data_IF_853802390925
#
_entry.id   IF_853802390925
#
_cell.length_a   1.000
_cell.length_b   1.000
_cell.length_c   1.000
_cell.angle_alpha   90.00
_cell.angle_beta   90.00
_cell.angle_gamma   90.00
#
_symmetry.space_group_name_H-M   'P 1'
#
loop_
_entity.id
_entity.type
_entity.pdbx_description
1 polymer ?
#
# COMPACT_ATOMS: atom_id res chain seq x y z
N UNK A 1 20.81 5.59 -61.51
CA UNK A 1 21.47 4.55 -61.58
C UNK A 1 22.08 3.83 -60.09
N UNK A 2 20.90 3.04 -59.77
CA UNK A 2 20.76 2.02 -58.39
C UNK A 2 22.25 1.21 -58.45
N UNK A 3 22.61 0.27 -57.49
CA UNK A 3 22.36 0.40 -55.77
C UNK A 3 22.95 0.16 -54.94
N UNK A 4 22.33 -0.11 -53.68
CA UNK A 4 22.42 -0.96 -52.53
C UNK A 4 23.95 -0.70 -51.89
N UNK A 5 23.15 -0.36 -50.30
CA UNK A 5 23.90 -0.61 -49.15
C UNK A 5 22.79 -1.84 -48.07
N UNK A 6 22.83 -3.17 -47.26
CA UNK A 6 22.19 -3.61 -47.20
C UNK A 6 21.87 -3.20 -45.37
N UNK A 7 20.68 -3.07 -44.74
CA UNK A 7 20.29 -3.64 -43.67
C UNK A 7 20.30 -4.76 -43.53
N UNK A 8 20.64 -4.86 -42.06
CA UNK A 8 20.63 -6.13 -41.77
C UNK A 8 18.87 -6.46 -40.90
N UNK A 9 18.51 -7.59 -41.73
CA UNK A 9 17.21 -7.77 -40.63
C UNK A 9 17.86 -8.75 -39.97
N UNK A 10 17.65 -8.98 -38.37
CA UNK A 10 17.47 -9.59 -38.13
C UNK A 10 16.17 -10.55 -37.99
N UNK A 11 16.34 -11.67 -38.26
CA UNK A 11 15.64 -12.92 -38.13
C UNK A 11 15.22 -13.79 -37.10
N UNK A 12 14.05 -13.29 -36.31
CA UNK A 12 13.46 -13.97 -35.36
C UNK A 12 12.75 -15.78 -35.52
N UNK A 13 13.50 -16.13 -35.91
CA UNK A 13 13.18 -18.20 -35.52
C UNK A 13 14.70 -18.85 -35.19
N UNK A 14 14.25 -20.02 -34.34
CA UNK A 14 14.48 -20.40 -33.87
C UNK A 14 14.72 -20.16 -32.07
N UNK A 15 13.71 -20.10 -31.12
CA UNK A 15 13.10 -21.16 -30.05
C UNK A 15 11.43 -21.22 -29.71
N UNK A 16 11.10 -22.55 -31.03
CA UNK A 16 10.41 -23.15 -31.28
C UNK A 16 10.99 -24.50 -30.74
N UNK A 17 11.45 -25.11 -29.84
CA UNK A 17 11.02 -26.40 -29.57
C UNK A 17 11.76 -26.55 -28.10
N UNK A 18 11.26 -27.84 -27.59
CA UNK A 18 11.22 -27.66 -26.11
C UNK A 18 10.44 -27.21 -25.26
N UNK A 19 9.22 -27.25 -24.77
CA UNK A 19 8.39 -26.95 -23.41
C UNK A 19 7.35 -28.53 -24.06
N UNK A 20 7.15 -29.64 -24.72
CA UNK A 20 6.53 -30.71 -24.40
C UNK A 20 6.93 -31.66 -23.47
N UNK A 21 6.96 -31.46 -22.40
CA UNK A 21 6.78 -32.70 -21.09
C UNK A 21 6.16 -32.22 -19.90
N UNK A 22 4.92 -32.16 -19.63
CA UNK A 22 3.91 -31.66 -18.34
C UNK A 22 2.75 -31.99 -18.18
N UNK A 23 2.53 -32.70 -19.09
CA UNK A 23 0.94 -33.34 -18.54
C UNK A 23 0.74 -33.72 -17.10
N UNK A 24 0.22 -33.47 -16.41
CA UNK A 24 -0.57 -33.75 -15.19
C UNK A 24 -0.49 -35.31 -15.06
N UNK A 25 -0.08 -36.30 -15.06
CA UNK A 25 -0.04 -37.55 -14.56
C UNK A 25 -1.16 -37.97 -13.97
N UNK A 26 -2.45 -38.34 -14.52
CA UNK A 26 -3.69 -38.62 -13.71
C UNK A 26 -3.10 -39.90 -13.14
N UNK A 27 -3.32 -39.60 -11.65
CA UNK A 27 -2.91 -40.90 -11.36
C UNK A 27 -4.00 -42.05 -11.77
N UNK A 28 -3.95 -42.88 -12.25
CA UNK A 28 -4.87 -43.77 -12.98
C UNK A 28 -5.32 -44.50 -11.21
N UNK A 29 -6.27 -44.09 -10.31
CA UNK A 29 -6.88 -45.24 -9.36
C UNK A 29 -6.84 -46.18 -9.91
N UNK A 30 -6.67 -47.60 -9.65
CA UNK A 30 -6.93 -48.85 -9.61
C UNK A 30 -8.25 -48.75 -9.66
N UNK A 31 -9.33 -49.03 -11.12
CA UNK A 31 -10.36 -49.09 -10.17
C UNK A 31 -10.63 -49.60 -8.88
N UNK A 32 -11.40 -49.36 -8.06
CA UNK A 32 -11.81 -49.72 -6.84
C UNK A 32 -12.21 -50.95 -6.95
N UNK A 33 -11.10 -52.69 -6.17
CA UNK A 33 -11.58 -53.44 -6.10
C UNK A 33 -12.73 -53.52 -5.74
N UNK A 34 -14.07 -53.90 -6.07
CA UNK A 34 -15.22 -54.07 -5.44
C UNK A 34 -15.11 -55.04 -4.44
N UNK A 35 -14.90 -54.58 -3.82
CA UNK A 35 -15.00 -55.26 -1.74
C UNK A 35 -16.27 -56.08 -1.34
N UNK A 36 -17.75 -55.71 -2.50
CA UNK A 36 -18.73 -56.00 -2.44
C UNK A 36 -19.34 -57.30 -3.27
N UNK A 37 -18.14 -58.35 -3.34
CA UNK A 37 -18.69 -59.56 -3.97
C UNK A 37 -19.73 -60.14 -2.90
N UNK A 38 -20.90 -59.83 -4.24
CA UNK A 38 -22.28 -60.19 -3.18
C UNK A 38 -22.01 -61.67 -2.88
N UNK A 39 -21.18 -62.81 -3.68
CA UNK A 39 -21.53 -64.21 -3.53
C UNK A 39 -20.66 -64.45 -2.46
N UNK A 40 -19.44 -63.78 -2.08
CA UNK A 40 -19.02 -63.81 -0.69
C UNK A 40 -19.72 -63.66 0.54
N UNK A 41 -20.27 -62.81 0.47
CA UNK A 41 -21.29 -62.09 1.12
C UNK A 41 -22.39 -63.11 1.46
N UNK A 42 -22.98 -63.52 0.63
CA UNK A 42 -23.84 -64.87 0.88
C UNK A 42 -23.47 -66.53 1.24
N UNK A 43 -22.16 -66.17 0.61
CA UNK A 43 -21.31 -67.67 1.30
C UNK A 43 -21.08 -67.28 2.93
N UNK A 44 -20.92 -66.31 3.53
CA UNK A 44 -20.35 -65.77 4.63
C UNK A 44 -21.32 -65.77 5.50
N UNK A 45 -22.47 -64.92 5.25
CA UNK A 45 -24.02 -65.19 5.42
C UNK A 45 -24.87 -66.36 5.99
N UNK A 46 -24.41 -67.68 5.17
CA UNK A 46 -24.44 -68.93 5.30
C UNK A 46 -23.76 -69.51 6.16
N UNK A 47 -22.27 -69.77 6.08
CA UNK A 47 -21.79 -70.05 6.74
C UNK A 47 -21.50 -69.24 8.49
N UNK A 48 -22.16 -68.26 8.59
CA UNK A 48 -22.61 -67.58 9.86
C UNK A 48 -24.14 -68.60 10.26
N UNK A 49 -25.02 -68.73 10.11
CA UNK A 49 -26.17 -69.37 10.07
C UNK A 49 -26.15 -70.79 10.15
N UNK A 50 -25.26 -71.92 9.48
CA UNK A 50 -24.80 -72.63 9.58
C UNK A 50 -23.88 -72.99 10.73
N UNK A 51 -22.97 -72.08 11.59
CA UNK A 51 -22.05 -71.99 12.43
C UNK A 51 -22.60 -71.62 13.55
N UNK A 52 -24.10 -70.88 14.29
CA UNK A 52 -24.37 -70.43 15.13
C UNK A 52 -25.80 -70.66 15.59
N UNK A 53 -26.37 -71.37 14.56
CA UNK A 53 -27.82 -71.98 14.98
C UNK A 53 -28.79 -70.71 15.06
N UNK A 54 -30.26 -71.34 15.31
CA UNK A 54 -30.87 -69.55 15.12
C UNK A 54 -30.72 -69.22 16.55
N UNK A 55 -30.71 -67.75 16.34
CA UNK A 55 -30.30 -66.92 17.46
C UNK A 55 -30.87 -66.94 19.02
N UNK A 56 -30.30 -67.26 19.74
CA UNK A 56 -30.97 -67.61 21.46
C UNK A 56 -31.74 -66.18 21.59
N UNK A 57 -33.05 -66.55 21.97
CA UNK A 57 -34.51 -66.31 22.79
C UNK A 57 -34.24 -64.94 23.66
N UNK A 58 -33.21 -65.25 24.42
CA UNK A 58 -33.13 -64.04 25.73
C UNK A 58 -31.79 -63.34 25.32
N UNK A 59 -31.66 -62.24 25.23
CA UNK A 59 -30.32 -61.47 25.45
C UNK A 59 -31.12 -60.61 26.73
N UNK A 60 -29.98 -60.43 27.28
CA UNK A 60 -30.08 -59.54 28.99
C UNK A 60 -30.50 -58.88 28.87
N UNK A 61 -31.14 -58.05 29.35
CA UNK A 61 -31.98 -56.75 29.22
C UNK A 61 -31.07 -55.64 29.16
N UNK A 62 -29.84 -55.62 29.48
CA UNK A 62 -29.01 -54.66 29.19
C UNK A 62 -28.08 -54.84 28.11
N UNK A 63 -27.92 -55.68 27.19
CA UNK A 63 -27.31 -55.75 25.79
C UNK A 63 -27.68 -54.65 24.76
N UNK A 64 -26.72 -53.85 24.46
CA UNK A 64 -26.82 -53.17 23.72
C UNK A 64 -26.55 -53.55 22.06
N UNK A 65 -27.46 -54.19 21.27
CA UNK A 65 -27.21 -54.64 20.25
C UNK A 65 -26.63 -53.60 18.80
N UNK A 66 -25.43 -53.61 18.90
CA UNK A 66 -24.58 -52.92 17.85
C UNK A 66 -25.03 -53.23 16.13
N UNK A 67 -26.18 -52.85 16.03
CA UNK A 67 -26.62 -53.16 14.56
C UNK A 67 -25.42 -52.73 13.52
N UNK A 68 -25.17 -53.44 12.68
CA UNK A 68 -24.60 -53.04 11.33
C UNK A 68 -24.83 -51.66 11.24
N UNK A 69 -25.85 -51.29 11.02
CA UNK A 69 -26.04 -49.63 10.72
C UNK A 69 -25.88 -49.06 11.32
N UNK A 70 -25.79 -49.02 12.58
CA UNK A 70 -25.38 -48.26 13.72
C UNK A 70 -24.10 -48.30 14.02
N UNK A 71 -23.15 -49.25 13.60
CA UNK A 71 -21.91 -49.27 13.75
C UNK A 71 -21.32 -48.04 12.14
N UNK A 72 -21.73 -48.63 11.19
CA UNK A 72 -21.70 -47.66 9.99
C UNK A 72 -22.33 -46.58 10.09
N UNK A 73 -22.86 -45.92 11.00
CA UNK A 73 -23.16 -44.46 11.28
C UNK A 73 -22.20 -43.79 12.42
N UNK A 74 -22.07 -44.63 13.25
CA UNK A 74 -21.00 -44.28 13.87
C UNK A 74 -19.01 -43.96 13.24
N UNK A 75 -18.97 -44.76 12.85
CA UNK A 75 -17.93 -44.98 11.96
C UNK A 75 -17.89 -43.64 10.82
N UNK A 76 -19.05 -43.24 9.78
CA UNK A 76 -18.99 -41.75 8.89
C UNK A 76 -19.06 -40.96 10.22
N UNK A 77 -19.55 -41.00 11.08
CA UNK A 77 -19.43 -39.50 12.38
C UNK A 77 -17.90 -39.45 12.75
N UNK A 78 -17.66 -40.62 13.63
CA UNK A 78 -15.96 -40.84 13.80
C UNK A 78 -14.88 -39.82 11.99
N UNK A 79 -15.28 -40.23 11.47
CA UNK A 79 -14.45 -39.58 9.84
C UNK A 79 -14.87 -38.77 9.56
N UNK A 80 -16.23 -38.13 9.81
CA UNK A 80 -16.35 -36.76 9.42
C UNK A 80 -15.56 -35.43 10.87
N UNK A 81 -15.71 -36.22 11.95
CA UNK A 81 -14.82 -35.30 13.30
C UNK A 81 -13.40 -35.51 12.59
N UNK A 82 -13.05 -36.64 12.61
CA UNK A 82 -11.56 -36.75 12.07
C UNK A 82 -10.92 -35.78 10.97
N UNK A 83 -11.80 -35.65 9.92
CA UNK A 83 -11.58 -34.26 9.04
C UNK A 83 -11.88 -33.24 9.00
N UNK A 84 -12.78 -32.85 10.10
CA UNK A 84 -12.90 -31.33 10.29
C UNK A 84 -11.62 -31.12 11.94
N UNK A 85 -11.72 -32.22 12.13
CA UNK A 85 -10.31 -31.60 12.79
C UNK A 85 -8.90 -31.77 12.30
N UNK A 86 -8.95 -31.85 11.03
CA UNK A 86 -7.30 -32.07 10.18
C UNK A 86 -7.46 -31.04 9.65
N UNK A 87 -9.24 -30.62 8.93
CA UNK A 87 -9.17 -29.10 8.28
C UNK A 87 -8.74 -27.94 9.64
N UNK A 88 -9.29 -28.31 10.27
CA UNK A 88 -8.97 -26.96 11.35
C UNK A 88 -7.67 -26.91 12.38
N UNK A 89 -6.49 -28.16 12.06
CA UNK A 89 -4.98 -28.23 11.96
C UNK A 89 -4.65 -27.37 10.75
N UNK A 90 -5.03 -27.91 9.73
CA UNK A 90 -4.39 -27.01 8.40
C UNK A 90 -4.49 -25.82 8.24
N UNK A 91 -5.73 -24.88 9.05
CA UNK A 91 -5.43 -23.96 8.83
C UNK A 91 -4.83 -23.13 10.15
N UNK A 92 -4.66 -23.48 11.37
CA UNK A 92 -3.76 -23.01 12.36
C UNK A 92 -2.63 -23.29 12.06
N UNK A 93 -2.07 -24.44 11.07
CA UNK A 93 -0.52 -24.46 10.85
C UNK A 93 -0.64 -23.22 9.42
N UNK A 94 -1.26 -22.81 8.71
CA UNK A 94 -1.25 -21.83 8.05
C UNK A 94 -1.24 -20.76 8.30
N UNK A 95 -2.31 -20.42 9.58
CA UNK A 95 -2.01 -19.24 10.31
C UNK A 95 -0.87 -18.71 11.23
N UNK A 96 -0.23 -19.68 11.63
CA UNK A 96 1.43 -19.76 11.72
C UNK A 96 2.58 -19.72 11.01
N UNK A 97 2.32 -20.15 10.06
CA UNK A 97 3.08 -19.81 9.19
C UNK A 97 3.09 -18.60 8.29
N UNK A 98 1.82 -17.93 8.21
CA UNK A 98 1.49 -16.78 7.56
C UNK A 98 2.46 -15.80 9.11
N UNK A 99 2.16 -16.14 10.18
CA UNK A 99 2.62 -15.34 11.18
C UNK A 99 4.18 -15.23 11.14
N UNK A 100 4.50 -16.31 10.87
CA UNK A 100 6.15 -16.35 10.64
C UNK A 100 6.51 -15.54 9.45
N UNK A 101 6.16 -15.96 8.39
CA UNK A 101 6.75 -14.90 7.46
C UNK A 101 6.64 -13.67 7.29
N UNK A 102 4.98 -13.37 7.90
CA UNK A 102 5.56 -11.66 8.18
C UNK A 102 6.16 -11.73 9.30
N UNK A 103 6.72 -11.95 10.18
CA UNK A 103 7.81 -11.57 11.23
C UNK A 103 9.05 -11.68 10.51
N UNK A 104 9.21 -12.47 9.49
CA UNK A 104 10.42 -12.46 9.15
C UNK A 104 11.14 -11.79 8.07
N UNK A 105 9.87 -11.21 7.24
CA UNK A 105 10.00 -10.45 6.30
C UNK A 105 9.56 -8.73 7.25
N UNK A 106 9.30 -8.50 7.66
CA UNK A 106 9.24 -7.17 8.67
C UNK A 106 10.21 -7.08 9.70
N UNK A 107 11.60 -8.20 9.97
CA UNK A 107 12.72 -7.98 10.41
C UNK A 107 13.83 -8.27 9.43
N UNK A 108 13.64 -8.90 8.15
CA UNK A 108 14.30 -8.40 7.09
C UNK A 108 14.31 -6.84 6.84
N UNK A 109 13.02 -6.37 6.82
CA UNK A 109 12.72 -4.71 6.60
C UNK A 109 13.59 -4.42 7.38
N UNK A 110 13.38 -4.14 8.49
CA UNK A 110 13.83 -3.32 9.78
C UNK A 110 15.25 -3.63 8.99
N UNK A 111 15.99 -4.96 9.26
CA UNK A 111 17.75 -5.01 9.22
C UNK A 111 18.00 -4.30 8.21
N UNK A 112 17.37 -4.36 7.05
CA UNK A 112 17.99 -3.71 5.62
C UNK A 112 17.91 -2.52 5.95
N UNK A 113 17.28 -1.66 6.95
CA UNK A 113 17.95 -0.08 6.96
C UNK A 113 19.39 -0.44 7.68
N UNK A 114 19.29 -1.02 8.52
CA UNK A 114 20.89 -1.12 9.32
C UNK A 114 21.94 -1.75 8.83
N UNK A 115 21.70 -2.07 7.81
CA UNK A 115 23.07 -2.48 6.73
C UNK A 115 23.29 -1.91 5.77
N UNK A 116 24.44 -1.58 5.27
CA UNK A 116 24.62 -0.45 3.97
C UNK A 116 24.18 -0.66 3.18
N UNK A 117 23.72 0.20 2.29
CA UNK A 117 22.56 0.29 1.19
C UNK A 117 23.38 -0.13 -0.26
N UNK A 118 22.80 -1.38 -1.01
CA UNK A 118 23.52 -1.81 -2.02
C UNK A 118 22.76 -1.25 -3.07
N UNK A 119 23.86 -1.10 -4.45
CA UNK A 119 23.68 -0.29 -5.52
C UNK A 119 23.64 1.21 -5.82
N UNK A 120 23.27 1.57 -6.34
CA UNK A 120 23.92 3.42 -6.55
C UNK A 120 22.19 4.40 -7.24
N UNK A 121 21.28 3.48 -6.86
CA UNK A 121 20.01 4.05 -6.75
C UNK A 121 19.81 5.91 -6.15
N UNK A 122 20.53 5.85 -5.41
CA UNK A 122 20.49 6.95 -5.04
C UNK A 122 21.51 8.00 -5.31
N UNK A 123 22.55 7.38 -5.84
CA UNK A 123 23.58 8.38 -6.52
C UNK A 123 22.44 9.09 -8.02
N UNK A 124 21.88 8.16 -8.67
CA UNK A 124 20.71 7.88 -9.82
C UNK A 124 19.81 8.82 -9.14
N UNK A 125 19.37 8.94 -8.19
CA UNK A 125 18.10 9.93 -7.91
C UNK A 125 18.69 10.86 -7.65
N UNK A 126 19.68 11.09 -6.84
CA UNK A 126 20.12 12.84 -6.67
C UNK A 126 20.96 13.15 -7.91
N UNK A 127 21.59 12.71 -9.10
CA UNK A 127 22.22 13.35 -10.28
C UNK A 127 20.74 13.75 -11.16
N UNK A 128 19.63 12.99 -10.95
CA UNK A 128 18.08 13.33 -11.85
C UNK A 128 17.93 14.88 -11.04
N UNK A 129 17.77 14.98 -9.50
CA UNK A 129 17.80 15.71 -9.00
C UNK A 129 18.33 16.93 -8.77
N UNK A 130 19.37 16.90 -9.43
CA UNK A 130 20.42 17.81 -10.01
C UNK A 130 20.50 18.71 -11.15
N UNK A 131 20.02 17.82 -12.20
CA UNK A 131 19.71 18.24 -13.53
C UNK A 131 18.22 18.91 -13.55
N UNK A 132 17.37 18.63 -12.46
CA UNK A 132 15.89 19.37 -12.97
C UNK A 132 16.37 20.27 -12.12
N UNK A 133 17.01 20.60 -10.84
CA UNK A 133 17.27 22.17 -10.34
C UNK A 133 17.87 22.78 -11.61
N UNK A 134 18.84 22.37 -12.03
CA UNK A 134 20.14 23.13 -13.25
C UNK A 134 18.93 23.66 -13.97
N UNK A 135 18.17 22.48 -14.62
CA UNK A 135 17.32 23.19 -16.13
C UNK A 135 16.07 24.41 -15.51
N UNK A 136 15.42 24.20 -14.48
CA UNK A 136 14.57 24.94 -13.26
C UNK A 136 15.70 26.15 -13.42
N UNK A 137 16.51 26.17 -12.76
CA UNK A 137 17.53 27.66 -12.56
C UNK A 137 17.94 28.23 -14.06
N UNK A 138 18.06 27.43 -15.04
CA UNK A 138 18.35 28.04 -16.40
C UNK A 138 17.35 28.41 -16.99
N UNK A 139 16.15 27.89 -16.87
CA UNK A 139 14.64 28.34 -17.81
C UNK A 139 14.85 29.92 -16.48
N UNK A 140 15.16 29.75 -15.49
CA UNK A 140 13.85 30.47 -13.94
C UNK A 140 14.25 32.25 -14.83
N UNK A 141 15.28 32.85 -15.34
CA UNK A 141 15.45 33.96 -15.42
C UNK A 141 14.44 34.29 -16.79
N UNK A 142 14.14 33.51 -17.25
CA UNK A 142 12.57 33.73 -18.41
C UNK A 142 11.45 33.42 -18.58
N UNK A 143 10.80 34.26 -17.12
CA UNK A 143 9.30 33.74 -16.97
C UNK A 143 8.91 32.66 -16.71
N UNK A 144 9.03 32.00 -16.63
CA UNK A 144 8.27 30.86 -16.54
C UNK A 144 8.90 29.46 -16.60
N UNK A 145 9.74 28.59 -15.20
CA UNK A 145 10.13 27.64 -15.36
C UNK A 145 8.16 26.45 -15.28
N UNK A 146 8.85 26.06 -16.33
CA UNK A 146 7.16 25.02 -16.62
C UNK A 146 7.15 24.25 -15.62
N UNK A 147 7.56 23.84 -14.43
CA UNK A 147 6.92 23.16 -13.85
C UNK A 147 7.82 22.78 -12.51
N UNK A 148 6.99 22.16 -11.76
CA UNK A 148 7.28 22.26 -10.18
C UNK A 148 8.24 21.77 -9.94
N UNK A 149 9.08 22.00 -8.90
CA UNK A 149 9.81 20.74 -8.37
C UNK A 149 9.77 19.77 -7.61
N UNK A 150 9.31 18.78 -8.41
CA UNK A 150 8.00 17.12 -7.70
C UNK A 150 8.87 16.56 -8.56
N UNK A 151 9.66 15.37 -7.80
CA UNK A 151 10.00 13.94 -8.62
C UNK A 151 9.55 13.11 -7.97
N UNK A 152 8.31 12.53 -8.39
CA UNK A 152 7.48 11.30 -8.29
C UNK A 152 8.05 9.98 -8.31
N UNK A 153 8.42 9.03 -7.38
CA UNK A 153 8.89 8.31 -7.40
C UNK A 153 7.78 6.78 -7.94
N UNK A 154 7.66 6.30 -8.56
CA UNK A 154 6.37 5.03 -8.61
C UNK A 154 7.22 3.92 -9.13
N UNK A 155 6.58 3.24 -8.30
CA UNK A 155 7.04 1.30 -8.59
C UNK A 155 6.09 0.52 -7.20
N UNK A 156 6.33 -0.68 -7.44
CA UNK A 156 5.61 -1.55 -6.99
C UNK A 156 5.70 -1.50 -5.34
N UNK A 157 4.98 -2.20 -4.12
CA UNK A 157 5.03 -1.71 -3.11
C UNK A 157 6.28 -2.64 -3.08
N UNK A 158 7.57 -2.39 -1.53
CA UNK A 158 8.32 -3.40 -0.94
C UNK A 158 9.80 -3.33 -2.04
N UNK A 159 9.77 -2.11 -2.78
CA UNK A 159 11.18 -1.86 -3.65
C UNK A 159 12.01 -1.22 -3.32
N UNK A 160 12.13 -0.78 -1.84
CA UNK A 160 12.56 0.03 -1.04
C UNK A 160 13.02 1.37 -1.31
N UNK A 161 11.84 1.80 -2.46
CA UNK A 161 11.34 3.89 -2.53
C UNK A 161 12.11 4.18 -1.34
N UNK A 162 11.50 4.38 -0.02
CA UNK A 162 11.52 5.04 0.94
C UNK A 162 13.07 4.74 1.40
N UNK A 163 13.86 3.64 1.14
CA UNK A 163 15.17 3.05 1.46
C UNK A 163 16.06 3.98 0.91
N UNK A 164 15.99 3.67 -0.14
CA UNK A 164 16.26 5.26 -1.44
C UNK A 164 16.75 6.54 -1.19
N UNK A 165 15.65 6.80 -0.81
CA UNK A 165 15.36 8.38 -0.11
C UNK A 165 16.03 8.43 0.83
N UNK A 166 16.07 7.62 1.96
CA UNK A 166 17.32 7.62 3.00
C UNK A 166 18.44 7.76 2.75
N UNK A 167 18.84 6.56 2.01
CA UNK A 167 19.84 6.88 1.44
C UNK A 167 20.75 8.40 1.01
N UNK A 168 19.70 8.99 -0.28
CA UNK A 168 19.64 9.63 -0.55
C UNK A 168 19.84 11.27 0.49
N UNK A 169 19.31 11.38 1.24
CA UNK A 169 19.56 12.32 2.56
C UNK A 169 20.72 11.71 3.68
N UNK A 170 20.89 10.76 3.64
CA UNK A 170 22.67 10.12 4.76
C UNK A 170 23.95 10.80 3.56
N UNK A 171 23.94 10.77 2.24
CA UNK A 171 25.18 10.54 1.28
C UNK A 171 24.80 12.41 0.44
N UNK A 172 23.98 12.40 0.43
CA UNK A 172 23.91 13.39 -1.18
C UNK A 172 23.46 14.83 -1.02
N UNK A 173 22.18 14.78 0.48
CA UNK A 173 21.92 16.12 0.24
C UNK A 173 20.91 16.20 1.82
N UNK A 174 19.90 16.99 1.75
CA UNK A 174 19.16 17.49 3.00
C UNK A 174 17.64 16.86 2.81
N UNK A 175 17.24 15.62 3.65
CA UNK A 175 15.94 15.28 3.33
C UNK A 175 15.42 15.45 4.67
N UNK A 176 13.93 16.13 4.46
CA UNK A 176 12.92 15.81 5.56
C UNK A 176 11.76 14.53 4.88
N UNK A 177 12.32 13.32 5.91
CA UNK A 177 10.82 12.19 4.79
C UNK A 177 10.37 12.39 6.17
N UNK A 178 8.70 12.51 5.49
CA UNK A 178 7.23 12.55 5.93
C UNK A 178 6.56 11.34 5.17
N UNK A 179 6.11 10.19 6.55
CA UNK A 179 5.79 9.01 5.99
C UNK A 179 3.75 9.30 6.23
N UNK A 180 3.12 9.60 5.34
CA UNK A 180 1.70 9.76 5.46
C UNK A 180 0.69 8.54 5.36
N UNK A 181 1.73 7.40 5.70
CA UNK A 181 0.32 6.08 5.70
C UNK A 181 -0.32 6.02 6.60
N UNK A 182 -1.33 5.54 6.70
CA UNK A 182 -2.39 5.31 7.29
C UNK A 182 -1.94 4.32 8.85
N UNK A 183 -2.52 4.84 9.77
CA UNK A 183 -2.25 3.84 11.04
C UNK A 183 -2.69 2.49 11.39
N UNK A 184 -3.55 2.15 9.76
CA UNK A 184 -3.83 0.37 9.85
C UNK A 184 -2.99 -0.41 8.94
N UNK A 185 -2.17 0.55 8.44
CA UNK A 185 -1.14 -0.20 6.90
C UNK A 185 0.15 -0.47 7.71
N UNK A 186 0.25 -1.71 7.76
CA UNK A 186 1.55 -2.20 7.38
C UNK A 186 2.57 -1.63 6.84
N UNK A 187 3.94 -1.54 7.21
CA UNK A 187 5.31 -0.79 6.14
C UNK A 187 6.17 -0.06 7.30
N UNK A 188 7.23 0.25 6.37
CA UNK A 188 8.60 0.91 6.91
C UNK A 188 8.73 1.98 5.90
N UNK A 189 8.82 3.09 6.59
CA UNK A 189 9.25 3.80 8.10
C UNK A 189 7.36 3.56 8.56
N UNK A 190 7.69 3.78 9.36
CA UNK A 190 6.43 3.90 10.54
C UNK A 190 5.54 5.35 9.99
N UNK A 191 4.10 5.45 10.70
CA UNK A 191 3.44 6.48 10.27
C UNK A 191 4.16 7.48 10.60
N UNK A 192 4.10 9.12 10.47
CA UNK A 192 4.13 9.93 11.20
C UNK A 192 2.65 10.57 11.63
N UNK A 193 2.38 10.38 13.15
CA UNK A 193 1.02 10.24 13.21
C UNK A 193 0.77 11.66 13.43
N UNK A 194 1.26 12.27 14.31
CA UNK A 194 0.82 14.14 14.85
C UNK A 194 0.41 14.55 13.21
N UNK A 195 1.43 14.43 12.35
CA UNK A 195 1.89 15.60 11.65
C UNK A 195 1.11 15.12 10.58
N UNK A 196 0.83 13.99 10.13
CA UNK A 196 -0.42 12.95 9.17
C UNK A 196 -1.30 13.84 9.32
N UNK A 197 -2.53 13.47 10.69
CA UNK A 197 -3.52 13.88 11.11
C UNK A 197 -3.83 15.21 10.98
N UNK A 198 -2.70 16.06 11.74
CA UNK A 198 -2.88 17.61 10.98
C UNK A 198 -3.14 17.95 9.84
N UNK A 199 -2.32 17.15 8.93
CA UNK A 199 -2.27 17.88 7.33
C UNK A 199 -3.62 17.05 6.88
N UNK A 200 -4.02 16.26 7.29
CA UNK A 200 -5.44 15.15 6.83
C UNK A 200 -6.74 15.67 7.47
N UNK A 201 -6.72 16.39 8.42
CA UNK A 201 -7.70 17.04 9.15
C UNK A 201 -8.32 17.82 8.06
N UNK A 202 -10.03 17.44 8.58
CA UNK A 202 -10.90 17.77 7.88
C UNK A 202 -10.81 19.44 8.24
N UNK A 203 -10.67 19.97 6.90
CA UNK A 203 -10.83 21.67 6.02
C UNK A 203 -12.41 21.81 5.66
N UNK A 204 -13.28 22.67 6.31
CA UNK A 204 -14.31 23.26 5.66
C UNK A 204 -14.20 23.83 4.21
N UNK A 205 -13.09 23.83 4.20
CA UNK A 205 -12.86 25.26 2.79
C UNK A 205 -11.44 24.82 2.05
N UNK A 206 -11.25 25.06 0.30
CA UNK A 206 -10.44 25.44 0.16
C UNK A 206 -9.18 26.50 0.45
N UNK A 207 -9.45 27.17 1.08
CA UNK A 207 -8.96 28.12 1.82
C UNK A 207 -8.45 28.16 2.84
N UNK A 208 -9.32 27.31 4.22
CA UNK A 208 -8.39 27.06 5.34
C UNK A 208 -7.36 25.97 4.89
N UNK A 209 -7.24 24.88 3.70
CA UNK A 209 -6.43 23.74 3.71
C UNK A 209 -5.60 24.71 3.19
N UNK A 210 -5.31 25.64 2.15
CA UNK A 210 -4.30 26.48 1.96
C UNK A 210 -3.30 27.17 2.98
N UNK A 211 -4.30 27.71 3.75
CA UNK A 211 -3.80 28.31 5.46
C UNK A 211 -3.27 27.31 5.88
N UNK A 212 -3.64 26.25 6.38
CA UNK A 212 -2.99 24.76 6.81
C UNK A 212 -1.42 24.88 6.33
N UNK A 213 -1.33 24.59 4.85
CA UNK A 213 -0.22 24.22 3.84
C UNK A 213 1.15 25.35 4.30
N UNK A 214 0.30 26.36 4.17
CA UNK A 214 1.13 27.65 4.36
C UNK A 214 1.91 27.33 5.52
N UNK A 215 1.13 27.52 6.44
CA UNK A 215 1.44 27.00 8.34
C UNK A 215 2.13 26.62 8.54
N UNK A 216 1.70 25.16 8.26
CA UNK A 216 2.74 23.38 7.89
C UNK A 216 3.88 23.84 7.60
N UNK A 217 4.78 24.01 5.97
CA UNK A 217 5.46 24.57 5.33
C UNK A 217 6.88 25.51 6.32
N UNK A 218 5.57 26.84 6.38
CA UNK A 218 6.48 27.79 7.61
C UNK A 218 7.11 27.13 8.86
N UNK A 219 6.45 26.40 9.63
CA UNK A 219 6.70 26.01 10.56
C UNK A 219 7.90 24.81 10.87
N UNK A 220 7.56 23.77 9.64
CA UNK A 220 8.21 22.81 9.21
C UNK A 220 9.71 23.31 9.22
N UNK A 221 10.02 24.67 8.41
CA UNK A 221 11.26 25.11 7.43
C UNK A 221 11.92 25.72 8.95
N UNK A 222 11.25 26.92 9.96
CA UNK A 222 11.78 26.82 11.07
C UNK A 222 12.06 26.02 11.83
N UNK A 223 11.26 24.84 12.63
CA UNK A 223 12.05 24.44 13.24
C UNK A 223 12.79 23.28 12.69
N UNK A 224 12.93 22.59 11.29
CA UNK A 224 14.18 22.23 10.94
C UNK A 224 15.45 23.06 10.64
N UNK A 225 15.73 24.40 10.48
CA UNK A 225 16.73 25.56 10.71
C UNK A 225 16.92 25.22 11.58
N UNK A 226 16.46 25.18 12.87
CA UNK A 226 16.87 25.36 14.19
C UNK A 226 17.43 23.76 14.51
N UNK A 227 17.32 22.96 14.11
CA UNK A 227 18.34 21.16 14.03
C UNK A 227 18.57 20.82 13.12
N UNK A 228 19.28 21.31 11.93
CA UNK A 228 19.46 20.92 10.39
C UNK A 228 20.69 20.27 10.92
N UNK A 229 21.81 19.90 11.82
CA UNK A 229 22.83 18.93 12.46
C UNK A 229 22.27 17.46 12.71
N UNK A 230 20.94 18.03 13.41
CA UNK A 230 20.78 16.81 14.27
C UNK A 230 19.53 15.86 13.28
N UNK A 231 18.87 16.52 12.19
CA UNK A 231 18.12 15.59 11.27
C UNK A 231 18.94 14.83 10.64
N UNK A 232 19.54 15.51 10.43
CA UNK A 232 20.45 14.16 9.56
C UNK A 232 21.04 13.48 10.17
N UNK A 233 20.94 13.74 11.17
CA UNK A 233 21.62 11.99 12.61
C UNK A 233 20.56 11.19 12.85
N UNK A 234 19.46 12.18 13.40
CA UNK A 234 18.49 11.13 14.32
C UNK A 234 16.95 10.66 13.31
N UNK A 235 16.79 11.83 11.98
CA UNK A 235 15.58 11.15 11.89
C UNK A 235 15.11 9.74 11.35
N UNK A 236 16.13 8.75 11.43
CA UNK A 236 15.84 7.64 11.18
C UNK A 236 16.22 6.72 12.04
N UNK A 237 17.13 6.97 12.82
CA UNK A 237 17.89 6.37 14.00
C UNK A 237 16.87 5.95 15.01
N UNK A 238 16.62 4.40 15.67
CA UNK A 238 15.99 3.77 16.40
C UNK A 238 14.70 3.57 16.27
N UNK A 239 14.04 3.65 15.09
CA UNK A 239 13.05 3.22 15.03
C UNK A 239 12.34 1.66 14.85
N UNK A 240 10.97 1.42 14.73
CA UNK A 240 10.71 -0.11 14.47
C UNK A 240 9.46 -0.05 13.11
N UNK A 241 8.79 -1.03 13.26
CA UNK A 241 7.63 -0.79 11.69
C UNK A 241 6.82 -0.10 12.73
N UNK A 242 6.59 0.17 14.17
CA UNK A 242 5.23 0.24 14.47
C UNK A 242 5.73 1.87 15.36
N UNK A 243 6.83 2.14 15.49
CA UNK A 243 7.41 3.47 16.60
C UNK A 243 8.07 4.86 15.36
N UNK A 244 8.48 5.43 14.87
CA UNK A 244 9.11 6.19 14.72
C UNK A 244 9.93 6.52 15.71
N UNK A 245 11.21 6.74 15.38
CA UNK A 245 12.27 7.78 16.22
C UNK A 245 11.69 8.53 17.17
N UNK A 246 12.03 8.42 18.42
CA UNK A 246 11.70 9.07 19.57
C UNK A 246 11.96 10.39 18.80
N UNK A 247 13.35 10.78 18.09
CA UNK A 247 13.74 12.08 17.77
C UNK A 247 12.76 12.63 16.90
N UNK A 248 12.64 11.97 15.84
CA UNK A 248 11.30 12.31 14.44
C UNK A 248 10.05 12.50 15.18
N UNK A 249 9.67 11.38 16.01
CA UNK A 249 8.56 11.90 16.82
C UNK A 249 8.13 13.21 17.08
N UNK A 250 9.26 13.68 18.26
CA UNK A 250 9.05 14.96 18.96
C UNK A 250 9.40 16.27 18.27
N UNK A 251 10.17 15.89 16.74
CA UNK A 251 10.42 16.91 15.63
C UNK A 251 9.34 17.22 15.29
N UNK A 252 8.41 16.30 14.81
CA UNK A 252 6.70 16.36 14.22
C UNK A 252 5.73 17.52 15.01
N UNK A 253 5.83 16.40 16.58
CA UNK A 253 5.40 17.49 17.53
C UNK A 253 5.46 18.94 17.45
N UNK A 254 6.89 18.93 17.37
CA UNK A 254 7.33 20.55 17.27
C UNK A 254 6.59 21.37 16.34
N UNK A 255 6.52 20.85 15.06
CA UNK A 255 6.05 21.00 13.87
C UNK A 255 4.65 21.67 13.74
N UNK A 256 3.87 20.51 14.34
CA UNK A 256 2.60 20.38 14.32
C UNK A 256 2.06 21.84 15.37
N UNK A 257 2.81 21.65 16.65
CA UNK A 257 2.74 23.15 17.41
C UNK A 257 2.55 24.08 16.93
N UNK A 258 3.54 24.16 16.12
CA UNK A 258 4.29 25.96 15.82
C UNK A 258 3.21 25.95 14.70
N UNK A 259 2.84 24.95 13.78
CA UNK A 259 1.97 25.26 12.49
C UNK A 259 0.52 25.68 12.99
N UNK A 260 0.18 24.87 14.15
CA UNK A 260 -1.36 24.95 14.94
C UNK A 260 -1.26 26.82 14.93
N UNK A 261 -0.32 27.28 16.05
CA UNK A 261 -0.21 28.86 16.02
C UNK A 261 -0.22 29.59 14.99
N UNK A 262 0.96 29.27 14.07
CA UNK A 262 1.10 30.26 12.57
C UNK A 262 -0.34 30.27 12.05
N UNK A 263 -0.93 29.46 12.10
CA UNK A 263 -2.88 29.21 11.69
C UNK A 263 -3.60 29.75 12.29
N UNK A 264 -3.69 29.71 13.13
CA UNK A 264 -4.65 30.58 14.03
C UNK A 264 -4.03 32.09 14.14
N UNK A 265 -2.97 32.57 13.90
CA UNK A 265 -2.57 34.14 13.54
C UNK A 265 -3.19 34.03 12.54
N UNK A 266 -2.83 33.67 11.19
CA UNK A 266 -3.47 34.29 9.93
C UNK A 266 -4.68 34.29 9.95
N UNK A 267 -5.76 33.16 10.85
CA UNK A 267 -6.75 33.22 10.62
C UNK A 267 -7.32 34.59 11.46
N UNK A 268 -6.86 34.90 12.90
CA UNK A 268 -6.91 36.07 13.31
C UNK A 268 -6.56 37.31 12.32
N UNK A 269 -5.83 37.72 11.84
CA UNK A 269 -5.34 38.31 10.93
C UNK A 269 -5.92 38.93 9.49
N UNK A 270 -6.96 37.65 9.24
CA UNK A 270 -7.42 37.27 7.95
C UNK A 270 -9.25 38.08 7.94
N UNK A 271 -9.76 37.33 9.81
CA UNK A 271 -10.74 37.97 10.41
C UNK A 271 -10.66 39.42 10.46
N UNK A 272 -9.89 39.41 11.45
CA UNK A 272 -9.31 41.20 11.02
C UNK A 272 -9.48 42.08 10.09
N UNK A 273 -8.36 41.30 8.76
CA UNK A 273 -9.20 42.26 7.29
C UNK A 273 -10.45 42.50 6.98
N UNK A 274 -11.16 41.48 7.29
CA UNK A 274 -12.55 41.15 7.16
C UNK A 274 -13.56 41.81 7.51
N UNK A 275 -13.25 41.80 8.82
CA UNK A 275 -13.85 43.06 9.77
C UNK A 275 -14.01 44.76 9.50
N UNK A 276 -12.67 44.91 9.15
CA UNK A 276 -12.06 45.93 8.92
C UNK A 276 -12.51 46.78 7.49
N UNK A 277 -12.63 46.16 6.58
CA UNK A 277 -13.30 45.99 5.41
C UNK A 277 -14.91 45.92 5.27
N UNK A 278 -15.46 44.90 6.45
CA UNK A 278 -17.16 44.94 6.03
C UNK A 278 -17.00 46.31 6.87
N UNK A 279 -16.29 47.10 7.66
CA UNK A 279 -16.70 48.32 8.28
C UNK A 279 -16.77 49.41 7.39
N UNK A 280 -15.25 49.13 6.52
CA UNK A 280 -15.21 50.49 5.41
C UNK A 280 -15.94 50.07 4.10
N UNK A 281 -16.72 48.69 4.08
CA UNK A 281 -16.77 48.61 2.83
C UNK A 281 -18.55 49.07 3.04
N UNK A 282 -18.97 48.83 4.04
CA UNK A 282 -20.12 49.32 4.28
C UNK A 282 -20.15 50.24 4.15
N UNK A 283 -19.49 51.44 4.42
CA UNK A 283 -19.04 52.80 3.58
C UNK A 283 -18.43 53.04 2.31
N UNK A 284 -18.57 51.86 1.81
CA UNK A 284 -18.10 51.94 -0.02
C UNK A 284 -18.28 50.68 -0.75
N UNK A 285 -20.01 50.54 -0.86
CA UNK A 285 -20.62 49.39 -2.31
C UNK A 285 -20.16 49.64 -3.39
N UNK A 286 -18.67 48.93 -3.65
CA UNK A 286 -18.58 48.27 -4.93
C UNK A 286 -17.59 47.33 -5.22
N UNK A 287 -17.39 46.23 -5.64
CA UNK A 287 -16.19 45.35 -6.24
C UNK A 287 -15.31 44.89 -5.81
N UNK A 288 -14.96 44.56 -4.27
CA UNK A 288 -13.59 44.32 -3.46
C UNK A 288 -13.39 42.95 -4.56
N UNK A 289 -12.10 42.56 -5.48
CA UNK A 289 -11.46 41.04 -5.05
C UNK A 289 -11.07 40.41 -3.74
N UNK A 290 -11.16 39.06 -3.70
CA UNK A 290 -10.71 38.33 -2.88
C UNK A 290 -9.42 38.70 -2.30
N UNK A 291 -8.65 38.96 -1.03
CA UNK A 291 -7.41 39.37 -1.10
C UNK A 291 -6.68 38.10 -1.52
N UNK A 292 -5.60 38.54 -1.61
CA UNK A 292 -4.44 38.24 -2.65
C UNK A 292 -3.84 37.48 -1.14
N UNK A 293 -3.33 36.08 -1.05
CA UNK A 293 -2.39 35.37 -0.71
C UNK A 293 -1.04 36.21 -0.60
N UNK A 294 -0.80 37.11 -0.10
CA UNK A 294 0.56 37.49 0.30
C UNK A 294 1.32 36.59 0.98
N UNK A 295 0.87 35.38 1.58
CA UNK A 295 1.71 35.06 2.40
C UNK A 295 2.98 33.17 1.36
N UNK A 296 2.22 33.62 0.18
CA UNK A 296 3.60 32.60 -0.87
C UNK A 296 5.01 33.58 -0.52
N UNK A 297 4.54 34.61 -0.51
CA UNK A 297 6.37 35.79 0.02
C UNK A 297 7.20 34.89 0.66
N UNK A 298 6.12 34.80 2.35
CA UNK A 298 6.60 34.87 3.29
C UNK A 298 7.06 33.40 3.25
N UNK A 299 6.39 32.36 2.73
CA UNK A 299 6.85 30.27 2.19
C UNK A 299 8.33 30.56 1.63
N UNK A 300 8.08 31.47 0.96
CA UNK A 300 9.26 31.55 -0.36
C UNK A 300 10.77 31.92 0.51
N UNK A 301 10.18 33.12 1.59
CA UNK A 301 11.78 33.60 1.92
C UNK A 301 12.14 32.79 3.16
N UNK A 302 10.80 31.72 3.37
CA UNK A 302 11.42 30.81 4.89
C UNK A 302 12.18 29.58 4.07
N UNK A 303 12.02 29.50 3.14
CA UNK A 303 12.08 28.35 2.19
C UNK A 303 13.42 28.91 1.83
N UNK A 304 13.70 30.03 1.27
CA UNK A 304 15.26 30.53 0.93
C UNK A 304 16.53 30.37 1.96
N UNK A 305 15.39 30.97 2.99
CA UNK A 305 16.72 31.16 4.58
C UNK A 305 16.70 29.48 4.84
N UNK A 306 15.86 28.59 4.59
CA UNK A 306 16.37 27.58 5.55
C UNK A 306 17.66 26.73 4.09
N UNK A 307 17.54 26.93 2.88
CA UNK A 307 18.18 26.48 2.13
C UNK A 307 19.29 27.67 1.90
N UNK A 308 19.74 28.27 2.26
CA UNK A 308 20.85 29.15 2.85
C UNK A 308 21.78 28.46 3.44
N UNK A 309 20.95 27.90 4.93
CA UNK A 309 21.69 27.52 5.82
C UNK A 309 22.22 25.84 5.58
N UNK A 310 21.79 25.29 4.53
CA UNK A 310 21.98 24.25 4.21
C UNK A 310 23.52 23.80 3.44
N UNK A 311 24.00 24.87 3.66
CA UNK A 311 25.24 24.98 2.85
C UNK A 311 25.40 25.14 1.46
N UNK A 312 24.75 25.16 0.54
CA UNK A 312 24.48 25.14 -0.68
C UNK A 312 23.97 23.22 -1.40
N UNK A 313 23.69 22.77 0.19
CA UNK A 313 23.16 21.59 -0.11
C UNK A 313 21.70 21.60 -0.99
N UNK A 314 21.51 20.59 -1.79
CA UNK A 314 19.72 20.32 -2.07
C UNK A 314 19.08 20.09 -0.59
N UNK A 315 17.94 20.63 -0.35
CA UNK A 315 17.11 20.43 0.24
C UNK A 315 15.65 19.70 -0.40
N UNK A 316 15.25 18.08 0.18
CA UNK A 316 14.30 17.64 -0.07
C UNK A 316 13.07 17.49 0.30
N UNK A 317 11.70 17.38 0.51
CA UNK A 317 10.95 17.33 0.98
C UNK A 317 10.34 15.90 0.50
N UNK A 318 10.42 14.92 1.26
CA UNK A 318 9.99 13.46 1.05
C UNK A 318 8.48 13.17 1.03
N UNK A 319 7.63 13.07 0.71
CA UNK A 319 6.18 11.96 0.99
C UNK A 319 6.15 10.87 0.29
N UNK A 320 6.26 9.72 1.53
CA UNK A 320 5.87 8.45 1.11
C UNK A 320 4.48 8.38 1.51
N UNK A 321 3.91 7.72 0.69
CA UNK A 321 2.42 7.63 0.88
C UNK A 321 1.37 8.91 0.58
N UNK A 322 2.25 9.77 -0.04
CA UNK A 322 1.37 10.78 -0.72
C UNK A 322 0.10 10.52 -1.58
N UNK A 323 -0.10 9.55 -2.19
CA UNK A 323 -1.71 9.24 -2.75
C UNK A 323 -2.85 9.72 -1.31
N UNK A 324 -2.19 9.66 0.23
CA UNK A 324 -3.16 10.22 1.50
C UNK A 324 -3.81 11.37 1.51
N UNK A 325 -2.63 12.37 0.69
CA UNK A 325 -3.01 13.14 0.74
C UNK A 325 -4.36 13.92 -0.57
N UNK A 326 -4.30 13.22 -1.19
CA UNK A 326 -5.59 13.21 -2.45
C UNK A 326 -7.10 12.57 -1.88
N UNK A 327 -6.90 11.67 -0.83
CA UNK A 327 -8.22 10.71 -0.43
C UNK A 327 -9.16 11.58 0.42
N UNK A 328 -8.65 12.62 0.39
CA UNK A 328 -10.46 13.63 1.53
C UNK A 328 -11.47 13.27 0.61
N UNK A 329 -12.44 12.36 1.32
CA UNK A 329 -13.81 12.21 0.88
C UNK A 329 -15.02 13.10 0.18
N UNK A 330 -14.33 14.38 1.33
CA UNK A 330 -15.10 15.57 1.42
C UNK A 330 -15.45 16.21 -0.44
N UNK A 331 -14.34 16.20 -1.16
CA UNK A 331 -14.07 16.82 -2.38
C UNK A 331 -14.73 15.54 -3.78
N UNK A 332 -15.59 14.60 -2.80
CA UNK A 332 -15.78 13.50 -3.79
C UNK A 332 -17.56 13.24 -3.82
N UNK A 333 -18.24 14.46 -3.30
CA UNK A 333 -19.44 14.58 -3.01
C UNK A 333 -20.15 15.35 -4.31
N UNK A 334 -19.44 15.48 -5.58
CA UNK A 334 -19.87 16.35 -7.05
C UNK A 334 -19.69 15.78 -7.84
N UNK A 335 -19.45 14.13 -7.41
CA UNK A 335 -19.85 13.48 -8.98
C UNK A 335 -21.06 12.71 -8.37
N UNK A 336 -21.93 12.88 -9.84
CA UNK A 336 -23.20 12.03 -9.90
C UNK A 336 -22.85 10.50 -8.87
N UNK A 337 -23.86 9.62 -8.76
CA UNK A 337 -23.56 8.77 -8.24
C UNK A 337 -23.55 7.61 -10.10
N UNK A 338 -22.78 6.42 -9.76
CA UNK A 338 -22.25 5.84 -11.23
C UNK A 338 -23.49 4.57 -10.38
N UNK A 339 -24.36 4.99 -11.87
CA UNK A 339 -24.82 2.94 -12.07
C UNK A 339 -24.32 2.43 -11.77
N UNK A 340 -24.63 1.18 -10.76
CA UNK A 340 -24.13 0.00 -11.14
C UNK A 340 -24.02 -0.64 -12.27
N UNK A 341 -22.89 -1.15 -12.68
CA UNK A 341 -22.66 -1.78 -14.26
C UNK A 341 -23.48 -2.99 -13.85
N UNK A 342 -24.62 -3.50 -14.13
CA UNK A 342 -25.14 -5.15 -14.32
C UNK A 342 -25.18 -5.00 -15.83
N UNK A 343 -24.48 -6.44 -16.18
CA UNK A 343 -23.91 -6.45 -17.43
C UNK A 343 -23.12 -7.92 -17.18
N UNK A 344 -23.95 -9.05 -17.07
CA UNK A 344 -23.81 -10.18 -17.58
C UNK A 344 -24.29 -10.89 -19.11
N UNK A 345 -22.84 -10.91 -19.92
CA UNK A 345 -22.70 -11.33 -20.87
C UNK A 345 -23.07 -12.56 -20.98
N UNK A 346 -24.28 -13.16 -22.12
CA UNK A 346 -24.65 -14.22 -22.60
C UNK A 346 -23.67 -15.01 -23.79
N UNK A 347 -23.34 -16.62 -23.43
CA UNK A 347 -22.52 -17.01 -24.52
C UNK A 347 -22.99 -17.01 -26.08
N UNK A 348 -22.16 -16.49 -26.77
CA UNK A 348 -22.35 -16.19 -28.19
C UNK A 348 -22.80 -17.93 -28.94
N UNK A 349 -23.97 -18.19 -29.32
CA UNK A 349 -24.64 -19.35 -29.80
C UNK A 349 -24.05 -19.52 -31.69
N UNK A 350 -22.74 -19.99 -31.94
CA UNK A 350 -22.25 -20.12 -33.10
C UNK A 350 -23.61 -21.01 -33.80
N UNK A 351 -24.08 -20.67 -35.03
CA UNK A 351 -24.66 -21.41 -35.64
C UNK A 351 -24.34 -21.54 -36.80
N UNK A 352 -23.96 -21.92 -37.85
CA UNK A 352 -23.88 -22.39 -39.23
C UNK A 352 -24.96 -22.13 -40.53
N UNK A 353 -25.66 -21.31 -40.98
CA UNK A 353 -25.66 -22.02 -42.63
C UNK A 353 -26.40 -21.08 -43.43
N UNK A 354 -25.39 -21.25 -44.84
CA UNK A 354 -25.77 -21.45 -46.22
C UNK A 354 -27.20 -20.81 -46.78
N UNK A 355 -26.94 -19.54 -48.19
CA UNK A 355 -27.02 -19.93 -48.95
C UNK A 355 -26.68 -19.17 -50.26
N UNK A 356 -26.05 -19.48 -51.25
CA UNK A 356 -26.17 -19.12 -52.32
C UNK A 356 -27.36 -18.18 -52.95
N UNK A 357 -27.32 -16.91 -53.34
CA UNK A 357 -26.73 -17.28 -55.11
C UNK A 357 -26.37 -15.27 -55.50
#
# INVERSE_FOLDING_TARGET
>A
MDPHTHTPKRSASAVEEMEEQGSPRKLKLDPAEDLWNEDEHRRLDQEILDTHGPFPQSFPENAIVITPSLLSKIQAQIVKRATEIDSALVWKQRTLDDMRDFTRNNYATVQSWRCDFQGTADETLFAVLQNYLKWTQELGDAEGAPYANLAPIVNSSGTGKSRVVDQLGRKHCFVIPLCLRRDDSDGYPPPDREMRNWLLRDSSTEQDLNIAVVAFLQALFHTAEDRIATILQLMNDGGDFKTPPAYRTSFYVNVVESATKVCSSILISVVRELIVHQFENALIKAGGQAPSLESNQDIRATAVSFVAKCEGAIAVLSFDEAHELGANPTMRSNSSPRIPSSGAFPPEQCSADINTQ
#
